data_IF_422414387749
#
_entry.id   IF_422414387749
#
_cell.length_a   1.000
_cell.length_b   1.000
_cell.length_c   1.000
_cell.angle_alpha   90.00
_cell.angle_beta   90.00
_cell.angle_gamma   90.00
#
_symmetry.space_group_name_H-M   'P 1'
#
loop_
_entity.id
_entity.type
_entity.pdbx_description
1 polymer ?
#
# COMPACT_ATOMS: atom_id res chain seq x y z
N UNK A 1 -12.26 5.14 1.88
CA UNK A 1 -11.58 3.78 1.99
C UNK A 1 -10.24 4.06 1.49
N UNK A 2 -9.99 4.91 0.57
CA UNK A 2 -8.70 5.52 -0.09
C UNK A 2 -8.18 6.20 0.54
N UNK A 3 -8.74 6.98 1.22
CA UNK A 3 -8.12 8.04 2.72
C UNK A 3 -7.84 6.89 3.81
N UNK A 4 -8.07 6.11 4.49
CA UNK A 4 -7.41 5.49 5.06
C UNK A 4 -6.12 4.04 4.68
N UNK A 5 -6.10 4.60 3.21
CA UNK A 5 -4.81 3.35 2.90
C UNK A 5 -4.19 4.79 2.87
N UNK A 6 -4.24 6.19 2.71
CA UNK A 6 -3.03 7.00 2.06
C UNK A 6 -2.80 7.34 3.77
N UNK A 7 -3.90 7.18 4.72
CA UNK A 7 -3.11 7.53 5.94
C UNK A 7 -2.32 5.95 6.80
N UNK A 8 -2.86 5.57 6.94
CA UNK A 8 -2.02 3.56 6.37
C UNK A 8 -0.76 3.70 6.45
N UNK A 9 -0.20 4.27 5.57
CA UNK A 9 1.13 4.03 4.29
C UNK A 9 1.62 5.23 4.38
N UNK A 10 1.25 6.35 5.11
CA UNK A 10 2.09 7.70 5.21
C UNK A 10 2.69 7.69 6.30
N UNK A 11 2.43 6.60 7.27
CA UNK A 11 3.56 6.29 8.27
C UNK A 11 4.93 5.22 8.17
N UNK A 12 4.98 4.81 6.81
CA UNK A 12 5.95 4.36 5.93
C UNK A 12 7.22 5.25 5.83
N UNK A 13 8.96 4.89 6.23
CA UNK A 13 9.76 5.89 5.78
C UNK A 13 9.59 5.68 4.08
N UNK A 14 9.77 6.93 2.95
CA UNK A 14 9.80 6.42 1.76
C UNK A 14 9.01 6.00 0.99
N UNK A 15 7.44 6.06 1.41
CA UNK A 15 6.15 6.33 1.04
C UNK A 15 5.90 7.94 0.51
N UNK A 16 5.72 7.63 -1.13
CA UNK A 16 5.69 8.67 -1.41
C UNK A 16 4.40 9.17 -2.63
N UNK A 17 3.22 10.05 -2.26
CA UNK A 17 2.31 10.05 -2.81
C UNK A 17 2.62 11.05 -3.94
N UNK A 18 1.42 10.86 -4.60
CA UNK A 18 1.69 11.38 -6.32
C UNK A 18 0.66 12.19 -6.35
N UNK A 19 -0.31 13.04 -5.57
CA UNK A 19 -1.57 13.79 -5.89
C UNK A 19 -2.71 13.59 -4.65
N UNK A 20 -3.35 14.07 -4.77
CA UNK A 20 -4.36 14.08 -3.60
C UNK A 20 -5.00 12.87 -3.66
N UNK A 21 -5.54 12.42 -2.61
CA UNK A 21 -6.66 11.34 -2.38
C UNK A 21 -7.44 11.46 -3.75
N UNK A 22 -7.87 10.48 -4.50
CA UNK A 22 -9.25 10.89 -4.97
C UNK A 22 -10.27 9.96 -4.98
N UNK A 23 -11.42 10.09 -5.52
CA UNK A 23 -13.21 9.08 -4.74
C UNK A 23 -12.52 8.00 -4.23
N UNK A 24 -12.13 6.79 -4.86
CA UNK A 24 -11.79 5.79 -4.17
C UNK A 24 -10.34 4.98 -4.70
N UNK A 25 -9.19 6.07 -4.97
CA UNK A 25 -7.69 5.68 -4.79
C UNK A 25 -6.56 6.65 -4.39
N UNK A 26 -5.64 5.84 -4.44
CA UNK A 26 -4.22 6.79 -4.57
C UNK A 26 -3.12 6.38 -5.39
N UNK A 27 -2.26 7.49 -5.43
CA UNK A 27 -1.24 7.44 -6.44
C UNK A 27 -0.08 7.47 -5.68
N UNK A 28 0.73 6.07 -5.52
CA UNK A 28 1.27 6.16 -3.98
C UNK A 28 2.96 5.43 -5.29
N UNK A 29 4.55 5.67 -4.54
CA UNK A 29 5.48 4.90 -5.29
C UNK A 29 5.36 4.71 -3.67
N UNK A 30 5.72 3.20 -3.42
CA UNK A 30 6.53 2.19 -2.61
C UNK A 30 7.77 2.43 -2.02
N UNK A 31 8.33 2.18 -1.02
CA UNK A 31 10.06 1.56 -1.20
C UNK A 31 10.34 -0.14 -1.63
N UNK A 32 11.54 0.07 -2.20
CA UNK A 32 11.70 -1.18 -3.30
C UNK A 32 11.09 -2.31 -1.81
N UNK A 33 11.45 -2.84 -0.70
CA UNK A 33 10.75 -4.00 0.13
C UNK A 33 9.86 -3.75 0.51
N UNK A 34 8.63 -2.94 0.36
CA UNK A 34 7.42 -3.01 0.60
C UNK A 34 6.75 -3.74 -0.51
N UNK A 35 7.27 -3.10 -1.61
CA UNK A 35 6.67 -3.25 -2.60
C UNK A 35 6.92 -5.01 -3.49
N UNK A 36 8.12 -5.29 -3.31
CA UNK A 36 8.76 -6.89 -3.26
C UNK A 36 8.15 -8.02 -1.98
N UNK A 37 7.89 -7.45 -0.92
CA UNK A 37 7.03 -8.32 0.07
C UNK A 37 5.82 -8.51 0.08
N UNK A 38 5.16 -7.51 -0.92
CA UNK A 38 3.48 -7.23 -1.33
C UNK A 38 3.44 -8.04 -2.49
N UNK A 39 4.05 -8.15 -3.36
CA UNK A 39 4.17 -8.81 -4.61
C UNK A 39 4.47 -10.48 -4.20
N UNK A 40 5.21 -10.76 -3.25
CA UNK A 40 6.08 -12.16 -3.24
C UNK A 40 3.76 -12.51 -2.04
N UNK A 41 3.23 -12.29 -1.55
CA UNK A 41 2.28 -12.29 -0.68
C UNK A 41 1.04 -12.30 -1.58
N UNK A 42 1.47 -11.93 -2.63
CA UNK A 42 0.02 -12.08 -4.34
C UNK A 42 -0.71 -10.73 -4.10
N UNK A 43 -0.18 -9.61 -3.34
CA UNK A 43 -0.65 -8.79 -4.23
C UNK A 43 -0.43 -8.00 -5.31
N UNK A 44 -1.55 -7.39 -6.55
CA UNK A 44 -0.95 -7.01 -7.51
C UNK A 44 -1.60 -5.63 -7.38
N UNK A 45 -0.66 -4.48 -8.34
CA UNK A 45 -1.19 -3.13 -8.20
C UNK A 45 -0.85 -2.98 -9.95
N UNK A 46 -1.80 -2.07 -10.04
CA UNK A 46 -2.21 -1.24 -11.23
C UNK A 46 -0.86 0.22 -11.12
N UNK A 47 0.10 -0.40 -11.90
CA UNK A 47 1.21 0.53 -12.41
C UNK A 47 0.46 1.64 -13.41
N UNK A 48 1.62 2.82 -13.38
CA UNK A 48 1.05 4.48 -13.45
C UNK A 48 2.10 5.14 -13.65
N UNK A 49 2.39 5.50 -14.93
CA UNK A 49 3.50 6.54 -16.00
C UNK A 49 4.45 5.74 -16.30
N UNK A 50 5.64 6.47 -16.32
CA UNK A 50 7.18 5.85 -16.88
C UNK A 50 7.22 4.40 -16.03
N UNK A 51 7.75 3.20 -16.74
CA UNK A 51 8.61 2.20 -15.67
C UNK A 51 9.07 2.25 -14.43
N UNK A 52 10.29 3.44 -14.68
CA UNK A 52 11.36 4.14 -14.26
C UNK A 52 10.76 4.78 -13.13
N UNK A 53 9.51 4.77 -12.96
CA UNK A 53 8.80 5.89 -11.80
C UNK A 53 8.39 5.28 -10.78
N UNK A 54 8.03 3.92 -11.04
CA UNK A 54 7.85 2.91 -10.10
C UNK A 54 6.39 3.80 -9.00
N UNK A 55 5.45 4.17 -9.72
CA UNK A 55 4.24 4.66 -8.98
C UNK A 55 3.13 3.49 -9.65
N UNK A 56 2.45 3.28 -8.80
CA UNK A 56 1.26 2.69 -8.66
C UNK A 56 0.06 2.91 -7.92
N UNK A 57 -0.96 2.70 -8.33
CA UNK A 57 -2.55 2.99 -8.08
C UNK A 57 -3.37 1.83 -7.18
N UNK A 58 -3.63 2.23 -5.73
CA UNK A 58 -4.27 1.53 -4.83
C UNK A 58 -5.69 1.90 -5.41
N UNK A 59 -6.55 1.08 -5.79
CA UNK A 59 -7.95 1.62 -6.08
C UNK A 59 -9.03 0.55 -4.69
N UNK A 60 -9.98 1.33 -4.33
CA UNK A 60 -10.73 0.59 -3.20
C UNK A 60 -12.22 0.53 -3.94
N UNK A 61 -12.65 -0.97 -4.36
CA UNK A 61 -14.14 -1.19 -4.90
C UNK A 61 -14.99 -0.95 -3.94
N UNK A 62 -16.00 -1.18 -4.50
CA UNK A 62 -17.50 -0.66 -3.53
C UNK A 62 -17.46 -1.34 -2.30
N UNK A 63 -16.88 -2.74 -2.23
CA UNK A 63 -17.02 -3.60 -1.67
C UNK A 63 -15.83 -3.90 -0.54
N UNK A 64 -14.63 -2.92 -0.78
CA UNK A 64 -13.30 -2.77 -0.22
C UNK A 64 -14.05 -2.62 1.76
N UNK A 65 -13.80 -3.72 2.36
CA UNK A 65 -13.35 -3.11 3.89
C UNK A 65 -12.68 -2.81 4.44
N UNK A 66 -12.79 -2.19 5.97
CA UNK A 66 -11.55 -1.83 6.56
C UNK A 66 -10.91 -2.46 6.87
N UNK A 67 -11.15 -3.83 6.79
CA UNK A 67 -10.56 -5.07 7.47
C UNK A 67 -9.03 -5.71 6.40
N UNK A 68 -10.07 -5.22 5.16
CA UNK A 68 -8.87 -5.27 3.88
C UNK A 68 -7.98 -4.53 3.62
N UNK A 69 -7.91 -3.08 4.38
CA UNK A 69 -6.65 -1.99 4.11
C UNK A 69 -6.04 -1.80 5.38
N UNK A 70 -6.43 -2.63 6.82
CA UNK A 70 -6.10 -2.89 7.85
C UNK A 70 -4.84 -3.79 7.46
N UNK A 71 -5.30 -4.78 7.07
CA UNK A 71 -4.52 -5.88 6.94
C UNK A 71 -3.09 -5.53 5.33
N UNK A 72 -3.47 -4.65 4.43
CA UNK A 72 -3.22 -4.45 3.15
C UNK A 72 -1.44 -3.25 4.07
N UNK A 73 -1.85 -2.32 5.52
CA UNK A 73 -1.48 -1.65 5.37
C UNK A 73 -0.10 -2.15 6.42
N UNK A 74 -0.92 -3.24 7.37
CA UNK A 74 -0.01 -4.06 7.90
C UNK A 74 0.90 -4.56 7.73
N UNK A 75 0.92 -5.31 6.44
CA UNK A 75 1.70 -6.43 5.77
C UNK A 75 2.24 -5.06 4.99
N UNK A 76 2.70 -3.77 4.59
CA UNK A 76 3.07 -2.82 3.96
C UNK A 76 4.21 -2.69 5.15
N UNK A 77 3.53 -2.24 6.52
CA UNK A 77 4.19 -1.72 7.60
C UNK A 77 5.56 -3.10 8.09
N UNK A 78 4.89 -4.00 7.52
CA UNK A 78 5.94 -5.39 7.86
C UNK A 78 7.26 -5.48 7.16
N UNK A 79 7.17 -5.43 5.78
CA UNK A 79 7.82 -5.02 4.54
C UNK A 79 8.95 -3.66 4.93
N UNK A 80 7.99 -2.75 5.21
CA UNK A 80 9.56 -1.74 5.32
C UNK A 80 9.79 -1.94 7.05
N UNK A 81 9.84 -2.62 7.25
CA UNK A 81 10.69 -3.33 9.12
C UNK A 81 10.28 -2.06 10.10
N UNK A 82 9.05 -1.34 9.80
CA UNK A 82 8.82 -0.58 10.74
C UNK A 82 7.27 -1.64 11.57
N UNK A 83 7.99 -1.98 12.37
CA UNK A 83 7.44 -2.88 13.49
C UNK A 83 6.26 -3.18 13.57
N UNK A 84 5.90 -4.33 13.33
CA UNK A 84 4.04 -4.98 13.63
C UNK A 84 4.19 -6.26 13.96
N UNK A 85 4.24 -6.54 15.48
CA UNK A 85 4.39 -7.69 16.15
C UNK A 85 3.82 -8.54 15.25
N UNK A 86 4.77 -9.78 15.23
CA UNK A 86 4.45 -10.95 14.28
C UNK A 86 3.03 -11.90 14.41
N UNK A 87 2.33 -11.17 12.90
CA UNK A 87 1.12 -12.32 13.03
C UNK A 87 1.46 -13.38 12.91
N UNK A 88 0.88 -14.73 13.36
CA UNK A 88 0.73 -15.77 13.44
C UNK A 88 0.75 -16.35 11.92
N UNK A 89 1.53 -16.72 11.45
CA UNK A 89 1.22 -17.74 9.99
C UNK A 89 0.39 -18.65 10.53
N UNK A 90 -1.21 -18.59 9.67
CA UNK A 90 -2.25 -19.27 9.73
C UNK A 90 -1.89 -20.70 9.20
#
# INVERSE_FOLDING_TARGET
MAQRVRDGLAAIPGVHFRGPTEINFVLVALPRPVWEGLVAEGYSFSRRGAPSAGIIRIACAFDTTEADVDELVARAKHHAGVNAHALPVR
#
